data_IF_233975474551
#
_entry.id   IF_233975474551
#
_cell.length_a   1.000
_cell.length_b   1.000
_cell.length_c   1.000
_cell.angle_alpha   90.00
_cell.angle_beta   90.00
_cell.angle_gamma   90.00
#
_symmetry.space_group_name_H-M   'P 1'
#
loop_
_entity.id
_entity.type
_entity.pdbx_description
1 polymer ?
#
# COMPACT_ATOMS: atom_id res chain seq x y z
N UNK A 1 -4.30 -9.01 22.80
CA UNK A 1 -3.42 -8.73 22.63
C UNK A 1 -2.92 -9.23 20.73
N UNK A 2 -3.60 -8.94 19.86
CA UNK A 2 -3.12 -8.97 18.51
C UNK A 2 -1.55 -9.67 18.29
N UNK A 3 -1.76 -10.82 17.74
CA UNK A 3 -0.27 -11.66 17.60
C UNK A 3 -0.47 -11.61 16.19
N UNK A 4 -1.19 -11.46 14.85
CA UNK A 4 -1.53 -11.46 14.37
C UNK A 4 -0.91 -9.86 13.50
N UNK A 5 -0.55 -9.87 11.77
CA UNK A 5 -0.21 -8.43 10.94
C UNK A 5 -1.52 -8.46 10.31
N UNK A 6 -2.38 -7.28 10.46
CA UNK A 6 -3.26 -7.11 9.79
C UNK A 6 -3.06 -6.35 8.81
N UNK A 7 -3.93 -6.64 7.62
CA UNK A 7 -3.99 -5.95 6.05
C UNK A 7 -4.98 -5.50 5.98
N UNK A 8 -5.40 -3.89 5.46
CA UNK A 8 -6.63 -3.55 5.18
C UNK A 8 -6.80 -3.76 3.69
N UNK A 9 -8.38 -3.62 3.47
CA UNK A 9 -8.75 -3.43 2.46
C UNK A 9 -7.80 -2.21 1.19
N UNK A 10 -7.77 -2.99 -0.07
CA UNK A 10 -7.04 -2.24 -1.08
C UNK A 10 -7.85 -0.75 -1.18
N UNK A 11 -7.39 0.00 -1.23
CA UNK A 11 -8.19 1.54 -2.05
C UNK A 11 -7.27 2.33 -3.33
N UNK A 12 -8.23 3.13 -3.89
CA UNK A 12 -7.47 3.88 -4.96
C UNK A 12 -7.56 5.19 -5.52
N UNK A 13 -6.70 5.87 -5.72
CA UNK A 13 -6.75 6.70 -6.19
C UNK A 13 -6.76 7.06 -7.91
N UNK A 14 -6.43 8.50 -8.44
CA UNK A 14 -6.04 8.52 -10.32
C UNK A 14 -4.70 7.67 -10.66
N UNK A 15 -3.96 7.32 -9.62
CA UNK A 15 -2.69 7.16 -9.99
C UNK A 15 -2.40 5.53 -9.21
N UNK A 16 -2.27 5.60 -7.83
CA UNK A 16 -1.69 4.53 -7.41
C UNK A 16 -3.09 3.76 -6.43
N UNK A 17 -2.63 2.48 -5.88
CA UNK A 17 -3.43 1.85 -5.49
C UNK A 17 -2.60 1.45 -3.87
N UNK A 18 -3.07 1.59 -2.81
CA UNK A 18 -2.74 1.64 -1.35
C UNK A 18 -3.67 0.55 -0.37
N UNK A 19 -2.93 0.15 0.56
CA UNK A 19 -3.59 -0.33 1.64
C UNK A 19 -2.46 0.22 3.02
N UNK A 20 -3.05 -0.24 4.09
CA UNK A 20 -2.30 -0.05 5.22
C UNK A 20 -2.08 -1.31 5.93
N UNK A 21 -0.71 -1.35 7.00
CA UNK A 21 -0.85 -2.93 8.19
C UNK A 21 -0.46 -2.36 8.99
N UNK A 22 -1.26 -3.59 9.80
CA UNK A 22 -0.98 -2.74 11.14
C UNK A 22 -0.43 -4.07 11.94
N UNK A 23 0.84 -3.93 12.18
CA UNK A 23 1.97 -4.58 13.13
C UNK A 23 1.29 -4.76 14.61
N UNK A 24 1.46 -6.66 15.02
CA UNK A 24 1.40 -6.13 16.62
C UNK A 24 2.80 -5.18 17.05
N UNK A 25 2.22 -4.23 18.29
CA UNK A 25 2.75 -3.09 18.83
C UNK A 25 4.30 -3.86 19.06
N UNK A 26 4.59 -5.29 19.34
CA UNK A 26 5.51 -5.42 20.33
C UNK A 26 6.74 -5.23 18.75
N UNK A 27 6.51 -5.52 17.47
CA UNK A 27 7.65 -5.85 16.19
C UNK A 27 7.51 -3.92 15.73
N UNK A 28 6.88 -3.27 16.09
CA UNK A 28 6.96 -1.93 15.68
C UNK A 28 7.65 -0.54 16.82
N UNK A 29 7.95 -1.46 18.05
CA UNK A 29 8.89 -0.72 18.83
C UNK A 29 10.40 -0.13 18.29
N UNK A 30 10.88 -1.11 17.23
CA UNK A 30 12.45 -1.15 16.58
C UNK A 30 12.41 0.18 15.49
N UNK A 31 11.65 0.32 15.30
CA UNK A 31 11.39 0.55 13.74
C UNK A 31 12.15 2.25 14.01
N UNK A 32 12.58 2.83 12.15
CA UNK A 32 13.09 4.05 12.49
C UNK A 32 11.89 5.19 12.04
N UNK A 33 11.81 5.70 13.02
CA UNK A 33 11.03 7.22 12.68
C UNK A 33 11.41 8.22 11.95
N UNK A 34 12.31 8.40 11.53
CA UNK A 34 13.20 8.87 10.07
C UNK A 34 12.92 8.85 8.93
N UNK A 35 13.19 7.50 8.98
CA UNK A 35 12.90 7.28 7.14
C UNK A 35 12.34 5.60 7.11
N UNK A 36 11.59 5.56 5.64
CA UNK A 36 11.17 5.08 5.30
C UNK A 36 11.51 3.44 5.41
N UNK A 37 10.94 2.27 5.19
CA UNK A 37 11.39 0.95 4.85
C UNK A 37 11.65 0.50 3.68
N UNK A 38 12.67 0.01 3.44
CA UNK A 38 12.76 -0.64 2.12
C UNK A 38 12.08 -2.38 1.87
N UNK A 39 11.64 -2.51 0.85
CA UNK A 39 11.12 -3.90 0.60
C UNK A 39 11.56 -5.25 1.22
N UNK A 40 12.69 -5.54 1.68
CA UNK A 40 13.77 -6.68 2.41
C UNK A 40 13.64 -6.42 3.93
N UNK A 41 13.65 -5.17 4.17
CA UNK A 41 13.23 -4.83 5.85
C UNK A 41 11.63 -4.80 6.30
N UNK A 42 10.87 -4.43 5.67
CA UNK A 42 9.22 -4.91 6.04
C UNK A 42 8.97 -6.19 5.73
N UNK A 43 9.48 -7.08 4.87
CA UNK A 43 9.56 -8.36 4.60
C UNK A 43 9.89 -9.23 5.52
N UNK A 44 11.22 -8.89 5.93
CA UNK A 44 11.51 -8.95 7.27
C UNK A 44 11.03 -9.17 8.92
N UNK A 45 10.38 -8.28 8.61
CA UNK A 45 9.10 -7.86 10.04
C UNK A 45 7.99 -8.63 9.62
N UNK A 46 8.04 -9.60 8.35
CA UNK A 46 6.87 -10.94 8.63
C UNK A 46 5.99 -10.37 7.73
N UNK A 47 5.45 -9.13 6.89
CA UNK A 47 4.62 -8.61 6.35
C UNK A 47 5.03 -9.36 5.03
N UNK A 48 3.63 -9.80 4.55
CA UNK A 48 3.42 -10.42 3.36
C UNK A 48 2.20 -10.29 2.68
N UNK A 49 2.81 -9.52 0.78
CA UNK A 49 2.43 -8.72 -0.26
C UNK A 49 2.50 -9.23 -1.05
N UNK A 50 1.54 -8.89 -2.49
CA UNK A 50 2.28 -9.19 -3.78
C UNK A 50 3.40 -8.31 -3.96
N UNK A 51 3.98 -8.42 -5.21
CA UNK A 51 5.50 -7.28 -5.60
C UNK A 51 4.64 -5.78 -5.74
N UNK A 52 5.49 -4.76 -5.83
CA UNK A 52 5.35 -3.58 -6.07
C UNK A 52 4.70 -2.58 -5.17
N UNK A 53 4.53 -3.30 -4.12
CA UNK A 53 4.37 -2.01 -2.95
C UNK A 53 5.68 -1.50 -2.35
N UNK A 54 5.36 0.05 -2.37
CA UNK A 54 6.38 0.66 -1.51
C UNK A 54 5.98 1.27 -0.26
N UNK A 55 7.08 1.02 1.30
CA UNK A 55 6.39 2.18 1.60
C UNK A 55 6.71 3.20 1.89
N UNK A 56 5.54 3.86 1.90
CA UNK A 56 5.65 5.73 1.41
C UNK A 56 5.97 6.76 2.23
N UNK A 57 4.88 6.38 3.62
CA UNK A 57 5.13 7.13 4.84
C UNK A 57 4.86 7.15 5.82
N UNK A 58 5.38 7.59 6.92
CA UNK A 58 5.56 7.24 8.23
C UNK A 58 4.59 7.93 9.04
N UNK A 59 3.60 7.24 9.46
CA UNK A 59 1.91 7.56 10.66
C UNK A 59 2.62 7.73 11.99
N UNK A 60 3.08 8.96 11.78
CA UNK A 60 3.77 9.52 13.55
C UNK A 60 2.98 8.66 14.95
N UNK A 61 2.02 9.07 14.46
CA UNK A 61 0.38 9.08 15.59
C UNK A 61 1.02 7.30 16.32
N UNK A 62 0.81 6.75 15.15
CA UNK A 62 0.72 5.10 15.37
C UNK A 62 1.12 4.54 14.28
N UNK A 63 2.96 4.67 15.02
CA UNK A 63 3.95 3.74 14.45
C UNK A 63 4.43 1.93 13.68
N UNK A 64 3.01 1.67 14.35
CA UNK A 64 2.92 -0.25 13.51
C UNK A 64 1.64 0.11 12.58
N UNK A 65 1.37 0.78 11.95
CA UNK A 65 0.73 1.01 11.21
C UNK A 65 1.65 1.81 9.73
N UNK A 66 1.76 0.98 8.61
CA UNK A 66 2.79 0.76 7.77
C UNK A 66 2.18 1.16 6.58
N UNK A 67 1.74 2.10 5.70
CA UNK A 67 1.33 2.67 4.81
C UNK A 67 2.10 2.56 3.15
N UNK A 68 1.24 2.00 2.84
CA UNK A 68 2.12 1.29 1.42
C UNK A 68 0.88 1.90 0.36
N UNK A 69 1.53 1.94 -0.92
CA UNK A 69 1.46 2.41 -2.09
C UNK A 69 1.90 1.61 -3.58
N UNK A 70 1.07 1.17 -4.40
CA UNK A 70 2.09 0.77 -5.53
C UNK A 70 0.95 1.64 -6.85
N UNK A 71 2.06 1.39 -8.07
CA UNK A 71 0.78 1.82 -9.04
C UNK A 71 -0.02 0.96 -9.67
N UNK A 72 -1.28 1.47 -10.26
CA UNK A 72 -2.26 1.09 -10.85
C UNK A 72 -2.08 -0.24 -11.93
N UNK A 73 -2.34 -1.15 -12.39
CA UNK A 73 -1.87 -1.93 -13.57
C UNK A 73 -0.58 -2.77 -12.81
N UNK A 74 -0.22 -3.02 -11.48
CA UNK A 74 1.25 -3.66 -10.84
C UNK A 74 1.07 -5.03 -10.85
N UNK A 75 1.50 -5.74 -11.73
CA UNK A 75 1.76 -7.36 -12.09
C UNK A 75 1.77 -8.05 -10.52
N UNK A 76 1.18 -8.38 -9.52
CA UNK A 76 1.53 -9.12 -8.28
C UNK A 76 2.53 -9.94 -8.33
N UNK A 77 3.17 -10.20 -9.54
CA UNK A 77 4.02 -11.64 -9.53
C UNK A 77 5.80 -10.76 -9.85
N UNK A 78 5.61 -9.94 -10.56
CA UNK A 78 6.33 -9.00 -11.47
C UNK A 78 7.21 -7.90 -10.67
N UNK A 79 5.94 -7.38 -10.09
CA UNK A 79 5.83 -5.89 -9.65
C UNK A 79 6.06 -4.63 -10.60
N UNK A 80 6.17 -5.10 -11.82
CA UNK A 80 6.36 -4.38 -12.92
C UNK A 80 4.47 -4.10 -13.18
N UNK A 81 4.82 -2.40 -13.75
CA UNK A 81 3.44 -1.70 -14.10
C UNK A 81 3.24 -2.18 -15.41
N UNK A 82 1.87 -2.86 -16.12
CA UNK A 82 1.54 -2.77 -17.00
C UNK A 82 1.10 -1.90 -17.49
N UNK A 83 1.47 -1.04 -18.71
CA UNK A 83 1.02 0.05 -19.61
C UNK A 83 -0.26 0.18 -19.81
N UNK A 84 -1.06 -0.77 -20.48
CA UNK A 84 -2.78 -0.83 -21.09
C UNK A 84 -2.98 -1.04 -19.41
N UNK A 85 -2.88 -1.92 -18.49
CA UNK A 85 -3.68 -2.17 -17.57
C UNK A 85 -3.80 -0.30 -16.74
N UNK A 86 -2.64 -0.08 -16.61
CA UNK A 86 -2.58 1.38 -15.62
C UNK A 86 -3.45 2.13 -16.58
N UNK A 87 -3.45 2.62 -17.81
CA UNK A 87 -4.36 3.52 -18.04
C UNK A 87 -5.65 3.08 -18.40
N UNK A 88 -6.05 1.83 -18.30
CA UNK A 88 -7.52 0.86 -18.15
C UNK A 88 -7.99 1.18 -16.75
N UNK A 89 -7.18 1.68 -15.93
CA UNK A 89 -7.28 1.68 -14.05
C UNK A 89 -7.80 3.29 -13.76
N UNK A 90 -6.76 3.88 -14.31
CA UNK A 90 -7.18 5.57 -14.71
C UNK A 90 -8.33 5.90 -15.45
N UNK A 91 -8.45 5.56 -16.44
CA UNK A 91 -9.46 5.29 -17.10
C UNK A 91 -11.17 5.32 -16.37
N UNK A 92 -10.99 4.13 -15.81
CA UNK A 92 -11.96 3.93 -14.82
C UNK A 92 -12.36 4.57 -13.89
N UNK A 93 -11.52 4.72 -13.10
CA UNK A 93 -11.20 5.32 -11.96
C UNK A 93 -11.62 7.48 -12.35
N UNK A 94 -10.88 7.91 -13.59
CA UNK A 94 -11.73 9.33 -14.29
C UNK A 94 -13.42 8.66 -14.59
N UNK A 95 -14.00 7.54 -14.79
CA UNK A 95 -15.62 7.53 -15.21
C UNK A 95 -16.24 7.83 -14.32
N UNK A 96 -15.97 6.75 -13.25
CA UNK A 96 -16.53 6.75 -11.88
C UNK A 96 -16.80 7.99 -11.15
N UNK A 97 -15.26 8.75 -11.21
CA UNK A 97 -15.40 10.24 -10.73
C UNK A 97 -16.69 10.96 -11.49
N UNK A 98 -17.02 10.87 -12.44
CA UNK A 98 -17.44 11.60 -13.39
C UNK A 98 -19.43 11.08 -13.40
N UNK A 99 -19.18 10.11 -12.89
CA UNK A 99 -20.50 9.57 -13.00
C UNK A 99 -20.71 9.80 -11.07
N UNK A 100 -20.23 10.00 -10.28
CA UNK A 100 -20.66 10.62 -9.62
C UNK A 100 -20.96 12.30 -9.40
N UNK A 101 -20.11 12.83 -10.05
CA UNK A 101 -20.09 14.40 -9.90
C UNK A 101 -21.65 14.73 -10.65
N UNK A 102 -22.17 13.64 -11.72
CA UNK A 102 -23.26 14.11 -12.02
C UNK A 102 -24.66 13.72 -11.45
N UNK A 103 -24.40 13.21 -10.55
CA UNK A 103 -25.68 12.76 -9.46
C UNK A 103 -25.91 14.27 -8.52
#
# INVERSE_FOLDING_TARGET
>A
MGTRIEYSDKYQDSNWEYRHVILPKELARGLPNTRLLQEEEWRLLGVQQSRGWVHYAIHRPEPHILLFHRPLGTDPLSGQVDPEKEREAKEGYAEHLLLNMRR
#
